data_IF_844056573686
#
_entry.id   IF_844056573686
#
_cell.length_a   1.000
_cell.length_b   1.000
_cell.length_c   1.000
_cell.angle_alpha   90.00
_cell.angle_beta   90.00
_cell.angle_gamma   90.00
#
_symmetry.space_group_name_H-M   'P 1'
#
loop_
_entity.id
_entity.type
_entity.pdbx_description
1 polymer ?
#
# COMPACT_ATOMS: atom_id res chain seq x y z
N UNK A 1 -28.49 33.81 28.12
CA UNK A 1 -26.69 34.13 27.58
C UNK A 1 -27.19 35.14 26.57
N UNK A 2 -26.64 36.27 26.21
CA UNK A 2 -26.48 37.44 25.56
C UNK A 2 -26.29 37.12 24.04
N UNK A 3 -26.56 37.35 23.06
CA UNK A 3 -27.03 36.85 21.76
C UNK A 3 -25.76 36.81 20.92
N UNK A 4 -25.39 37.57 21.33
CA UNK A 4 -23.41 37.63 20.64
C UNK A 4 -22.81 36.58 21.35
N UNK A 5 -22.60 35.70 22.61
CA UNK A 5 -22.04 34.76 23.26
C UNK A 5 -22.65 33.28 22.48
N UNK A 6 -24.10 33.34 22.15
CA UNK A 6 -24.56 32.38 21.50
C UNK A 6 -24.11 32.26 19.86
N UNK A 7 -23.97 33.37 19.25
CA UNK A 7 -23.89 32.73 17.91
C UNK A 7 -22.26 32.96 17.88
N UNK A 8 -21.65 32.95 18.74
CA UNK A 8 -19.94 32.67 18.93
C UNK A 8 -19.69 31.90 18.98
N UNK A 9 -20.74 30.96 19.86
CA UNK A 9 -19.96 29.36 20.02
C UNK A 9 -20.75 28.84 18.87
N UNK A 10 -21.98 28.64 18.01
CA UNK A 10 -22.33 28.47 17.20
C UNK A 10 -20.80 28.58 16.04
N UNK A 11 -20.37 29.88 15.70
CA UNK A 11 -19.57 29.45 14.34
C UNK A 11 -18.18 28.79 15.01
N UNK A 12 -17.96 29.02 16.48
CA UNK A 12 -16.88 27.65 17.20
C UNK A 12 -17.12 26.39 16.20
N UNK A 13 -18.32 26.13 17.04
CA UNK A 13 -19.32 24.77 16.79
C UNK A 13 -18.64 24.60 15.09
N UNK A 14 -19.05 25.23 14.56
CA UNK A 14 -19.38 24.84 13.06
C UNK A 14 -17.78 25.29 12.47
N UNK A 15 -17.10 25.70 12.57
CA UNK A 15 -15.24 26.08 12.19
C UNK A 15 -15.20 24.65 12.60
N UNK A 16 -15.26 23.86 13.94
CA UNK A 16 -14.71 22.51 14.35
C UNK A 16 -15.16 21.39 13.75
N UNK A 17 -16.56 21.41 13.31
CA UNK A 17 -16.99 20.21 12.41
C UNK A 17 -16.46 20.39 11.17
N UNK A 18 -16.39 21.26 10.77
CA UNK A 18 -15.83 21.44 8.79
C UNK A 18 -14.55 21.21 9.41
N UNK A 19 -13.43 21.41 10.34
CA UNK A 19 -12.36 20.41 10.53
C UNK A 19 -12.26 19.51 10.27
N UNK A 20 -13.22 18.84 11.36
CA UNK A 20 -12.85 17.30 11.55
C UNK A 20 -13.27 17.09 10.17
N UNK A 21 -14.17 17.35 9.35
CA UNK A 21 -14.82 16.52 8.27
C UNK A 21 -13.66 16.93 7.25
N UNK A 22 -12.56 18.28 7.01
CA UNK A 22 -11.30 17.70 6.06
C UNK A 22 -10.32 17.26 6.42
N UNK A 23 -10.25 16.60 7.77
CA UNK A 23 -9.30 15.68 8.48
C UNK A 23 -9.98 14.07 8.04
N UNK A 24 -10.64 14.23 7.81
CA UNK A 24 -11.50 12.60 7.58
C UNK A 24 -11.73 12.32 6.16
N UNK A 25 -12.04 13.62 5.22
CA UNK A 25 -11.36 13.47 4.02
C UNK A 25 -10.03 13.13 3.78
N UNK A 26 -9.26 13.91 3.89
CA UNK A 26 -7.74 13.39 4.12
C UNK A 26 -6.85 11.76 4.77
N UNK A 27 -7.75 11.49 5.77
CA UNK A 27 -7.32 10.17 6.57
C UNK A 27 -8.49 9.26 5.34
N UNK A 28 -9.32 9.40 4.49
CA UNK A 28 -9.81 8.74 3.70
C UNK A 28 -8.80 8.76 2.47
N UNK A 29 -8.31 9.65 1.56
CA UNK A 29 -7.03 9.79 0.53
C UNK A 29 -6.17 8.85 1.02
N UNK A 30 -5.65 9.09 2.26
CA UNK A 30 -4.61 8.27 2.72
C UNK A 30 -4.64 6.92 2.71
N UNK A 31 -5.73 6.50 3.29
CA UNK A 31 -6.18 5.06 3.84
C UNK A 31 -6.33 4.30 1.59
N UNK A 32 -7.10 5.26 0.69
CA UNK A 32 -6.95 5.02 -0.40
C UNK A 32 -5.65 5.00 -1.48
N UNK A 33 -4.60 5.53 -1.04
CA UNK A 33 -3.65 5.47 -1.18
C UNK A 33 -2.64 4.11 -0.48
N UNK A 34 -2.96 3.92 0.53
CA UNK A 34 -2.06 2.93 1.13
C UNK A 34 -2.88 1.61 0.50
N UNK A 35 -4.20 1.51 0.53
CA UNK A 35 -4.48 0.45 -0.10
C UNK A 35 -4.20 -0.06 -1.86
N UNK A 36 -3.63 1.11 -2.02
CA UNK A 36 -3.40 0.88 -4.16
C UNK A 36 -1.94 0.52 -3.55
N UNK A 37 -1.28 0.92 -2.77
CA UNK A 37 0.25 0.55 -2.59
C UNK A 37 0.53 -1.02 -1.93
N UNK A 38 -0.94 -0.95 -1.60
CA UNK A 38 -0.83 -3.13 -0.97
C UNK A 38 -0.59 -4.12 -1.58
N UNK A 39 0.80 -4.79 -1.28
CA UNK A 39 1.34 -5.37 -2.51
C UNK A 39 0.18 -6.66 -2.64
N UNK A 40 -0.96 -6.61 -1.98
CA UNK A 40 -1.36 -7.88 -1.87
C UNK A 40 -2.60 -7.34 -3.07
N UNK A 41 -2.75 -6.11 -3.98
CA UNK A 41 -3.61 -5.62 -4.94
C UNK A 41 -2.82 -6.70 -6.17
N UNK A 42 -1.78 -5.86 -6.43
CA UNK A 42 -0.58 -6.53 -7.32
C UNK A 42 -1.04 -7.77 -7.38
N UNK A 43 -1.00 -8.79 -6.28
CA UNK A 43 -0.83 -9.96 -6.22
C UNK A 43 -2.21 -10.94 -6.40
N UNK A 44 -3.46 -9.56 -6.36
CA UNK A 44 -4.85 -10.28 -6.26
C UNK A 44 -5.18 -10.46 -7.93
N UNK A 45 -4.44 -9.09 -8.39
CA UNK A 45 -4.36 -9.16 -10.30
C UNK A 45 -3.78 -9.93 -11.07
N UNK A 46 -3.63 -11.34 -9.89
CA UNK A 46 -2.38 -12.29 -11.09
C UNK A 46 -1.26 -12.47 -11.19
N UNK A 47 -0.66 -10.93 -10.79
CA UNK A 47 1.05 -10.99 -11.02
C UNK A 47 1.56 -11.36 -9.72
N UNK A 48 3.03 -12.31 -9.45
CA UNK A 48 3.75 -12.75 -8.73
C UNK A 48 4.59 -11.66 -8.38
N UNK A 49 4.99 -11.82 -6.63
CA UNK A 49 6.11 -11.05 -5.99
C UNK A 49 7.05 -11.87 -6.12
N UNK A 50 8.40 -11.51 -6.48
CA UNK A 50 9.33 -12.23 -6.43
C UNK A 50 10.24 -12.09 -5.29
N UNK A 51 10.50 -12.29 -4.47
CA UNK A 51 11.39 -12.43 -2.95
C UNK A 51 12.85 -13.37 -3.01
N UNK A 52 14.18 -12.21 -2.91
CA UNK A 52 15.16 -13.06 -2.33
C UNK A 52 14.83 -13.61 -1.41
N UNK A 53 16.41 -14.44 -1.11
CA UNK A 53 16.23 -15.47 0.19
C UNK A 53 15.92 -14.89 1.61
N UNK A 54 16.06 -13.30 1.98
CA UNK A 54 15.47 -12.68 2.70
C UNK A 54 14.71 -11.59 2.57
N UNK A 55 13.94 -12.57 2.11
CA UNK A 55 12.27 -11.90 1.75
C UNK A 55 11.99 -10.58 0.97
N UNK A 56 13.02 -9.80 0.78
CA UNK A 56 13.12 -8.29 -0.10
C UNK A 56 12.87 -8.55 -1.27
N UNK A 57 11.64 -7.85 -2.12
CA UNK A 57 11.18 -7.96 -3.35
C UNK A 57 12.49 -7.61 -4.45
N UNK A 58 12.09 -8.60 -5.53
CA UNK A 58 13.91 -8.68 -6.52
C UNK A 58 12.64 -7.36 -7.55
N UNK A 59 13.59 -6.53 -8.03
CA UNK A 59 13.52 -5.81 -8.70
C UNK A 59 13.99 -5.67 -10.06
N UNK A 60 15.17 -6.03 -10.01
CA UNK A 60 15.60 -6.37 -11.30
C UNK A 60 15.26 -7.70 -12.24
N UNK A 61 15.50 -8.15 -13.21
CA UNK A 61 15.44 -9.32 -13.87
C UNK A 61 16.92 -10.15 -13.70
N UNK A 62 18.02 -9.50 -13.44
CA UNK A 62 19.37 -10.01 -13.50
C UNK A 62 19.54 -10.21 -11.79
N UNK A 63 18.66 -10.34 -11.13
CA UNK A 63 18.51 -10.48 -9.75
C UNK A 63 18.38 -11.69 -9.05
N UNK A 64 17.02 -11.93 -10.33
CA UNK A 64 16.35 -13.29 -10.27
C UNK A 64 16.90 -14.01 -11.11
N UNK A 65 17.42 -13.68 -12.16
CA UNK A 65 18.37 -15.10 -12.85
C UNK A 65 19.86 -15.34 -12.51
N UNK A 66 20.40 -14.59 -11.33
CA UNK A 66 21.28 -14.70 -10.46
C UNK A 66 21.22 -15.79 -9.18
N UNK A 67 19.65 -15.05 -8.89
CA UNK A 67 19.62 -16.21 -7.98
C UNK A 67 19.72 -17.33 -7.39
N UNK A 68 19.98 -18.35 -6.71
CA UNK A 68 19.75 -19.60 -6.72
C UNK A 68 18.19 -20.06 -6.64
N UNK A 69 17.53 -19.44 -5.71
CA UNK A 69 16.54 -19.72 -4.92
C UNK A 69 15.67 -18.49 -4.81
N UNK A 70 14.49 -18.10 -5.55
CA UNK A 70 13.55 -16.97 -5.28
C UNK A 70 12.08 -17.59 -4.38
N UNK A 71 11.72 -16.66 -3.93
CA UNK A 71 9.90 -16.94 -3.60
C UNK A 71 9.32 -16.03 -4.72
N UNK A 72 8.11 -16.64 -4.34
CA UNK A 72 7.01 -15.83 -5.51
C UNK A 72 5.64 -16.11 -4.70
N UNK A 73 5.44 -15.06 -4.00
CA UNK A 73 4.07 -14.30 -3.48
C UNK A 73 3.20 -14.45 -4.59
N UNK A 74 1.82 -15.32 -4.14
CA UNK A 74 1.07 -15.39 -5.60
C UNK A 74 -0.28 -15.73 -4.36
N UNK A 75 -1.58 -15.18 -5.19
CA UNK A 75 -2.87 -14.58 -4.18
C UNK A 75 -3.00 -15.64 -3.04
N UNK A 76 -2.69 -16.92 -3.35
CA UNK A 76 -3.35 -17.90 -2.44
C UNK A 76 -2.25 -18.78 -1.84
N UNK A 77 -0.85 -17.78 -1.58
CA UNK A 77 0.02 -18.71 -1.02
C UNK A 77 1.61 -18.34 -1.46
N UNK A 78 2.71 -18.80 -0.93
CA UNK A 78 3.97 -18.37 -1.09
C UNK A 78 4.85 -19.95 -1.94
N UNK A 79 5.46 -19.67 -2.80
CA UNK A 79 6.21 -21.08 -3.50
C UNK A 79 7.37 -20.80 -3.75
N UNK A 80 8.15 -21.78 -3.67
CA UNK A 80 9.90 -21.56 -3.45
C UNK A 80 10.21 -21.86 -5.17
N UNK A 81 11.00 -21.12 -5.67
CA UNK A 81 11.39 -21.60 -7.31
C UNK A 81 13.16 -21.48 -7.02
N UNK A 82 13.26 -22.19 -8.64
CA UNK A 82 14.55 -22.01 -8.81
C UNK A 82 14.92 -21.49 -10.24
N UNK A 83 15.32 -20.55 -10.54
CA UNK A 83 15.60 -19.84 -11.88
C UNK A 83 16.72 -20.71 -12.55
N UNK A 84 15.83 -21.45 -13.71
CA UNK A 84 16.76 -21.32 -14.37
C UNK A 84 17.84 -20.54 -15.17
N UNK A 85 19.07 -21.33 -15.45
CA UNK A 85 20.05 -20.48 -16.00
C UNK A 85 20.04 -20.42 -17.14
N UNK A 86 19.74 -19.10 -17.72
CA UNK A 86 19.70 -19.19 -19.33
C UNK A 86 20.82 -19.25 -19.75
N UNK A 87 21.21 -20.21 -20.38
CA UNK A 87 22.24 -20.77 -21.66
C UNK A 87 22.47 -19.41 -22.03
N UNK A 88 23.40 -18.83 -22.08
CA UNK A 88 23.74 -17.43 -23.09
C UNK A 88 23.55 -17.95 -24.65
N UNK A 89 22.62 -17.73 -25.26
CA UNK A 89 22.51 -17.92 -27.01
C UNK A 89 23.22 -17.26 -28.03
#
# INVERSE_FOLDING_TARGET
>A
VPPLVREIKYKILENALQYIEQLNGRITAAQTIAAALDPRTVVAAGYAILRNEDGCPMTHVQDVANAKIVSADLRDGSITLQPLQAKKI
#
